data_IF_861019685982
#
_entry.id   IF_861019685982
#
_cell.length_a   1.000
_cell.length_b   1.000
_cell.length_c   1.000
_cell.angle_alpha   90.00
_cell.angle_beta   90.00
_cell.angle_gamma   90.00
#
_symmetry.space_group_name_H-M   'P 1'
#
loop_
_entity.id
_entity.type
_entity.pdbx_description
1 polymer ?
#
# COMPACT_ATOMS: atom_id res chain seq x y z
N UNK A 1 2.92 11.07 -25.38
CA UNK A 1 2.17 9.84 -26.31
C UNK A 1 3.47 9.22 -27.21
N UNK A 2 3.72 7.94 -26.76
CA UNK A 2 4.64 7.24 -27.84
C UNK A 2 3.68 7.08 -28.97
N UNK A 3 4.47 7.31 -30.04
CA UNK A 3 3.85 6.98 -31.57
C UNK A 3 5.14 7.30 -32.36
N UNK A 4 4.87 6.62 -33.78
CA UNK A 4 5.62 6.71 -35.06
C UNK A 4 6.57 7.81 -35.20
N UNK A 5 6.26 8.97 -34.89
CA UNK A 5 7.40 10.24 -34.69
C UNK A 5 8.66 10.11 -33.67
N UNK A 6 8.10 9.58 -32.75
CA UNK A 6 9.11 9.58 -31.48
C UNK A 6 9.49 7.70 -30.91
N UNK A 7 9.08 7.17 -31.88
CA UNK A 7 9.35 5.18 -31.70
C UNK A 7 10.85 5.32 -31.34
N UNK A 8 11.78 6.27 -32.19
CA UNK A 8 13.32 5.61 -32.14
C UNK A 8 14.14 6.05 -31.34
N UNK A 9 13.58 7.32 -30.83
CA UNK A 9 13.87 7.91 -29.13
C UNK A 9 13.27 6.94 -27.62
N UNK A 10 12.23 6.44 -28.16
CA UNK A 10 11.39 5.39 -27.35
C UNK A 10 12.21 3.98 -26.95
N UNK A 11 12.19 3.38 -28.43
CA UNK A 11 13.35 2.16 -28.39
C UNK A 11 14.80 1.94 -27.52
N UNK A 12 15.13 3.56 -28.09
CA UNK A 12 16.72 3.76 -27.15
C UNK A 12 16.71 3.83 -25.73
N UNK A 13 15.54 4.88 -25.29
CA UNK A 13 15.90 4.71 -24.28
C UNK A 13 15.31 3.38 -23.24
N UNK A 14 14.15 2.48 -23.96
CA UNK A 14 14.01 1.31 -23.69
C UNK A 14 15.56 0.39 -23.59
N UNK A 15 16.35 0.73 -24.57
CA UNK A 15 17.53 -0.65 -24.49
C UNK A 15 17.43 -0.64 -25.81
N UNK A 16 17.08 -0.73 -26.36
CA UNK A 16 16.59 -1.66 -27.77
C UNK A 16 17.95 -1.02 -29.02
N UNK A 17 18.56 -2.12 -29.59
CA UNK A 17 19.77 -1.82 -30.44
C UNK A 17 19.36 -2.09 -31.76
N UNK A 18 19.56 -1.19 -32.32
CA UNK A 18 19.32 -0.66 -34.19
C UNK A 18 20.46 -1.85 -35.24
N UNK A 19 19.81 -2.61 -35.81
CA UNK A 19 20.32 -3.47 -36.80
C UNK A 19 20.01 -3.11 -38.20
N UNK A 20 19.98 -1.86 -38.76
CA UNK A 20 19.41 -1.37 -39.97
C UNK A 20 17.95 -0.56 -39.73
N UNK A 21 16.95 -1.40 -40.30
CA UNK A 21 15.16 -0.91 -39.99
C UNK A 21 14.93 -1.74 -38.70
N UNK A 22 15.47 -2.55 -38.05
CA UNK A 22 15.52 -3.79 -37.26
C UNK A 22 15.94 -3.05 -36.19
N UNK A 23 15.06 -2.57 -34.91
CA UNK A 23 15.69 -2.62 -33.58
C UNK A 23 15.27 -3.67 -33.04
N UNK A 24 15.82 -4.36 -32.13
CA UNK A 24 15.83 -5.08 -31.38
C UNK A 24 16.77 -4.81 -29.94
N UNK A 25 15.53 -5.77 -29.28
CA UNK A 25 15.71 -5.84 -27.23
C UNK A 25 15.94 -7.15 -26.91
N UNK A 26 16.76 -7.84 -26.62
CA UNK A 26 17.47 -9.51 -25.64
C UNK A 26 17.24 -9.55 -24.32
N UNK A 27 16.68 -10.49 -24.39
CA UNK A 27 16.74 -10.34 -22.53
C UNK A 27 16.88 -12.19 -21.69
N UNK A 28 18.05 -11.85 -22.50
CA UNK A 28 19.30 -12.97 -21.96
C UNK A 28 18.73 -14.03 -20.67
N UNK A 29 18.60 -13.76 -19.43
CA UNK A 29 17.85 -14.22 -18.49
C UNK A 29 16.67 -15.36 -18.78
N UNK A 30 15.66 -14.56 -19.65
CA UNK A 30 14.34 -15.61 -20.20
C UNK A 30 14.76 -15.89 -21.58
N UNK A 31 15.82 -16.03 -21.98
CA UNK A 31 16.15 -16.19 -23.40
C UNK A 31 15.20 -15.96 -24.78
N UNK A 32 14.31 -14.43 -24.75
CA UNK A 32 13.46 -14.21 -25.52
C UNK A 32 14.36 -12.73 -26.36
N UNK A 33 13.41 -11.97 -26.98
CA UNK A 33 13.65 -10.84 -27.69
C UNK A 33 12.37 -10.24 -28.11
N UNK A 34 12.13 -8.95 -28.12
CA UNK A 34 11.29 -8.16 -28.53
C UNK A 34 12.24 -7.19 -29.90
N UNK A 35 11.45 -7.00 -31.36
CA UNK A 35 11.82 -6.56 -32.34
C UNK A 35 10.95 -5.38 -32.71
N UNK A 36 11.45 -4.50 -33.47
CA UNK A 36 10.83 -3.70 -34.08
C UNK A 36 11.01 -3.61 -36.03
N UNK A 37 10.24 -3.93 -36.81
CA UNK A 37 10.95 -3.68 -37.83
C UNK A 37 10.05 -2.42 -38.19
N UNK A 38 10.87 -1.50 -38.72
CA UNK A 38 9.87 -0.29 -39.48
C UNK A 38 10.13 -0.27 -40.70
N UNK A 39 10.65 -0.97 -41.50
CA UNK A 39 10.10 -1.29 -42.98
C UNK A 39 8.89 -1.86 -43.14
N UNK A 40 8.66 -3.18 -42.16
CA UNK A 40 7.55 -4.20 -42.29
C UNK A 40 6.47 -2.80 -41.09
N UNK A 41 7.01 -1.77 -40.79
CA UNK A 41 5.81 -1.29 -39.73
C UNK A 41 5.27 -2.10 -38.92
N UNK A 42 6.01 -2.97 -38.13
CA UNK A 42 5.30 -4.11 -36.85
C UNK A 42 5.92 -4.32 -35.89
N UNK A 43 5.58 -4.34 -34.67
CA UNK A 43 6.03 -5.33 -33.27
C UNK A 43 6.20 -6.35 -33.40
N UNK A 44 7.31 -6.78 -33.11
CA UNK A 44 7.69 -8.18 -33.37
C UNK A 44 7.76 -8.90 -32.02
N UNK A 45 6.67 -9.53 -31.54
CA UNK A 45 7.11 -10.42 -29.70
C UNK A 45 7.78 -11.86 -30.02
N UNK A 46 8.21 -12.31 -29.03
CA UNK A 46 8.88 -13.55 -29.17
C UNK A 46 7.38 -14.81 -29.24
N UNK A 47 7.89 -15.92 -29.71
CA UNK A 47 6.82 -16.37 -30.86
C UNK A 47 6.28 -17.13 -29.04
N UNK A 48 6.46 -17.47 -28.34
CA UNK A 48 5.58 -18.27 -26.94
C UNK A 48 4.26 -17.11 -26.83
N UNK A 49 4.70 -16.18 -26.83
CA UNK A 49 3.57 -14.96 -26.74
C UNK A 49 2.64 -15.41 -27.61
N UNK A 50 1.02 -15.65 -27.03
CA UNK A 50 -0.27 -16.12 -27.22
C UNK A 50 -0.64 -14.74 -27.86
N UNK A 51 -1.20 -14.66 -29.22
CA UNK A 51 -2.02 -13.52 -29.70
C UNK A 51 -1.01 -12.64 -30.09
N UNK A 52 -0.01 -12.90 -30.49
CA UNK A 52 0.88 -12.23 -30.57
C UNK A 52 0.95 -11.06 -31.58
N UNK A 53 -0.04 -11.58 -33.18
CA UNK A 53 -0.12 -11.65 -34.66
C UNK A 53 -0.89 -10.39 -34.60
N UNK A 54 -1.87 -10.62 -33.21
CA UNK A 54 -2.85 -8.93 -33.54
C UNK A 54 -2.48 -7.63 -33.14
N UNK A 55 -2.60 -6.81 -33.68
CA UNK A 55 -2.28 -5.58 -33.16
C UNK A 55 -1.15 -5.35 -32.98
N UNK A 56 -0.38 -5.88 -33.78
CA UNK A 56 1.04 -5.46 -33.81
C UNK A 56 1.73 -4.60 -35.06
N UNK A 57 0.80 -3.70 -35.80
CA UNK A 57 0.77 -2.85 -36.47
C UNK A 57 1.19 -1.42 -36.01
N UNK A 58 1.43 -0.52 -36.80
CA UNK A 58 1.85 1.04 -36.88
C UNK A 58 0.71 1.81 -36.59
N UNK A 59 -0.41 1.52 -37.03
CA UNK A 59 -2.05 1.92 -36.94
C UNK A 59 -2.17 2.49 -36.25
N UNK A 60 -1.92 2.14 -34.96
CA UNK A 60 -2.76 1.97 -33.73
C UNK A 60 -1.89 2.81 -32.35
N UNK A 61 -2.14 3.99 -31.78
CA UNK A 61 -0.84 4.21 -31.33
C UNK A 61 -1.05 3.58 -28.99
N UNK A 62 -2.29 2.94 -29.19
CA UNK A 62 -2.37 1.71 -28.23
C UNK A 62 -1.37 0.75 -28.29
N UNK A 63 -0.96 -0.01 -29.63
CA UNK A 63 -0.29 -0.66 -29.67
C UNK A 63 1.60 -0.59 -29.24
N UNK A 64 1.87 0.79 -28.94
CA UNK A 64 3.13 0.97 -28.61
C UNK A 64 3.23 1.26 -27.00
N UNK A 65 2.12 1.13 -26.36
CA UNK A 65 1.90 1.19 -25.18
C UNK A 65 1.81 -0.47 -24.80
N UNK A 66 0.59 -1.32 -25.73
CA UNK A 66 1.11 -2.13 -25.24
C UNK A 66 2.99 -3.29 -25.09
N UNK A 67 3.29 -2.74 -26.19
CA UNK A 67 4.64 -3.06 -26.50
C UNK A 67 5.56 -2.64 -25.25
N UNK A 68 5.23 -1.41 -24.91
CA UNK A 68 6.12 -1.05 -23.81
C UNK A 68 6.14 -1.84 -22.56
N UNK A 69 4.65 -1.73 -22.48
CA UNK A 69 4.37 -2.80 -21.36
C UNK A 69 4.79 -4.13 -21.32
N UNK A 70 4.74 -4.91 -22.28
CA UNK A 70 5.15 -6.25 -22.51
C UNK A 70 7.09 -6.04 -22.12
N UNK A 71 7.60 -5.10 -22.88
CA UNK A 71 9.24 -4.72 -22.74
C UNK A 71 9.32 -4.87 -21.51
N UNK A 72 8.40 -4.06 -20.72
CA UNK A 72 8.61 -3.72 -19.03
C UNK A 72 8.51 -5.18 -18.05
N UNK A 73 7.01 -5.92 -18.62
CA UNK A 73 6.89 -7.13 -18.32
C UNK A 73 7.89 -8.15 -18.32
N UNK A 74 8.46 -8.14 -19.54
CA UNK A 74 9.95 -9.19 -20.02
C UNK A 74 11.31 -8.79 -19.05
N UNK A 75 11.53 -7.31 -18.72
CA UNK A 75 12.57 -7.02 -18.04
C UNK A 75 12.18 -6.48 -16.76
N UNK A 76 11.26 -7.53 -15.92
CA UNK A 76 10.80 -7.81 -14.78
C UNK A 76 11.57 -9.19 -14.43
N UNK A 77 11.48 -10.03 -15.29
CA UNK A 77 11.67 -11.61 -15.38
C UNK A 77 9.90 -12.30 -15.79
N UNK A 78 8.87 -11.70 -16.09
CA UNK A 78 7.64 -12.41 -16.46
C UNK A 78 8.24 -13.35 -17.97
N UNK A 79 7.89 -14.48 -17.72
CA UNK A 79 8.45 -15.47 -18.95
C UNK A 79 7.09 -15.26 -20.55
N UNK A 80 7.56 -14.94 -21.11
CA UNK A 80 6.61 -14.81 -22.79
C UNK A 80 5.70 -16.35 -22.54
N UNK A 81 5.75 -17.31 -22.11
CA UNK A 81 5.12 -18.59 -22.22
C UNK A 81 3.44 -18.16 -21.25
N UNK A 82 3.77 -16.93 -20.11
CA UNK A 82 2.82 -16.72 -19.49
C UNK A 82 1.94 -15.45 -19.49
N UNK A 83 2.18 -14.61 -20.81
CA UNK A 83 1.60 -13.22 -21.58
C UNK A 83 1.27 -14.27 -22.82
N UNK A 84 -0.14 -13.66 -22.89
CA UNK A 84 -0.96 -13.72 -23.41
C UNK A 84 -1.75 -12.80 -23.99
N UNK A 85 -2.25 -11.95 -25.37
CA UNK A 85 -2.17 -10.74 -25.56
C UNK A 85 -3.82 -10.83 -26.08
N UNK A 86 -4.11 -9.53 -26.50
CA UNK A 86 -5.77 -9.72 -26.96
C UNK A 86 -6.37 -11.32 -26.70
N UNK A 87 -6.84 -11.04 -25.57
CA UNK A 87 -7.35 -12.36 -24.71
C UNK A 87 -8.54 -11.96 -25.38
N UNK A 88 -9.53 -13.27 -25.57
CA UNK A 88 -10.78 -12.97 -26.04
C UNK A 88 -11.53 -13.75 -25.27
N UNK A 89 -13.23 -13.73 -24.80
CA UNK A 89 -13.64 -14.65 -24.46
C UNK A 89 -15.16 -14.60 -24.96
N UNK A 90 -15.33 -15.67 -25.05
CA UNK A 90 -16.79 -15.91 -25.76
C UNK A 90 -17.45 -16.09 -24.78
N UNK A 91 -18.64 -15.36 -24.98
CA UNK A 91 -20.01 -14.95 -24.17
C UNK A 91 -21.07 -16.01 -24.80
N UNK A 92 -21.69 -17.18 -24.34
CA UNK A 92 -22.41 -17.94 -25.30
C UNK A 92 -22.75 -17.44 -26.85
N UNK A 93 -23.74 -16.85 -26.75
CA UNK A 93 -24.50 -16.11 -28.18
C UNK A 93 -24.34 -14.48 -27.67
N UNK A 94 -23.40 -13.88 -27.18
CA UNK A 94 -23.51 -12.32 -27.44
C UNK A 94 -21.99 -11.74 -27.98
N UNK A 95 -21.83 -12.03 -29.37
CA UNK A 95 -20.52 -11.82 -30.84
C UNK A 95 -19.99 -10.71 -29.48
N UNK A 96 -20.20 -9.24 -28.44
CA UNK A 96 -19.17 -9.10 -27.80
C UNK A 96 -18.62 -9.79 -26.72
N UNK A 97 -18.00 -10.54 -26.69
CA UNK A 97 -16.93 -11.22 -25.70
C UNK A 97 -15.94 -9.97 -25.48
N UNK A 98 -15.70 -9.80 -24.53
CA UNK A 98 -14.56 -8.82 -23.62
C UNK A 98 -13.45 -9.13 -24.75
N UNK A 99 -11.97 -7.95 -24.75
CA UNK A 99 -10.81 -8.69 -25.34
C UNK A 99 -9.92 -7.94 -24.39
N UNK A 100 -9.07 -8.62 -23.51
CA UNK A 100 -8.45 -7.54 -22.69
C UNK A 100 -6.64 -7.30 -23.28
N UNK A 101 -6.40 -6.26 -23.17
CA UNK A 101 -4.98 -6.36 -24.04
C UNK A 101 -3.94 -7.19 -23.65
N UNK A 102 -3.46 -7.12 -22.70
CA UNK A 102 -2.57 -8.28 -21.91
C UNK A 102 -3.33 -9.55 -20.94
N UNK A 103 -3.24 -10.14 -20.85
CA UNK A 103 -3.38 -10.97 -20.00
C UNK A 103 -1.93 -12.19 -19.12
N UNK A 104 -1.70 -12.17 -18.05
CA UNK A 104 -0.18 -12.54 -17.73
C UNK A 104 -0.97 -13.92 -16.58
N UNK A 105 -0.45 -15.15 -17.09
CA UNK A 105 -0.82 -16.26 -15.62
C UNK A 105 0.15 -16.22 -14.78
N UNK A 106 -0.15 -17.21 -13.86
CA UNK A 106 1.02 -17.49 -12.67
C UNK A 106 1.98 -19.11 -13.37
N UNK A 107 2.81 -19.23 -12.49
CA UNK A 107 3.67 -20.56 -13.21
C UNK A 107 2.92 -21.77 -12.84
N UNK A 108 1.74 -21.58 -12.46
CA UNK A 108 0.39 -22.62 -12.12
C UNK A 108 -0.17 -23.03 -13.22
N UNK A 109 -0.22 -21.56 -13.99
CA UNK A 109 -1.45 -21.47 -15.40
C UNK A 109 -2.80 -20.63 -15.28
N UNK A 110 -2.64 -20.39 -13.39
CA UNK A 110 -4.09 -19.25 -12.96
C UNK A 110 -3.60 -17.80 -13.78
N UNK A 111 -4.59 -16.97 -14.19
CA UNK A 111 -4.88 -15.82 -14.33
C UNK A 111 -4.28 -15.06 -13.16
N UNK A 112 -3.30 -14.15 -13.27
CA UNK A 112 -2.36 -14.12 -11.81
C UNK A 112 -2.98 -11.86 -12.38
N UNK A 113 -2.85 -11.35 -13.30
CA UNK A 113 -3.69 -10.03 -13.72
C UNK A 113 -3.79 -9.96 -15.19
N UNK A 114 -4.60 -9.14 -15.42
CA UNK A 114 -5.22 -8.34 -16.75
C UNK A 114 -4.89 -7.12 -16.70
N UNK A 115 -4.14 -6.44 -17.96
CA UNK A 115 -3.87 -5.29 -17.71
C UNK A 115 -4.83 -4.60 -19.17
N UNK A 116 -5.14 -3.51 -19.02
CA UNK A 116 -6.14 -2.68 -20.50
C UNK A 116 -5.29 -1.17 -20.27
N UNK A 117 -4.39 -1.24 -21.78
CA UNK A 117 -4.02 -0.20 -21.95
C UNK A 117 -4.15 0.74 -22.51
N UNK A 118 -4.18 2.12 -22.22
CA UNK A 118 -4.75 3.37 -22.68
C UNK A 118 -3.61 4.14 -23.44
N UNK A 119 -3.89 4.65 -24.29
CA UNK A 119 -2.77 5.88 -24.24
C UNK A 119 -2.82 6.92 -23.45
N UNK A 120 -1.44 7.71 -23.04
CA UNK A 120 -1.51 8.68 -22.10
C UNK A 120 -2.56 9.86 -22.12
N UNK A 121 -2.63 10.32 -21.07
CA UNK A 121 -3.41 11.44 -21.13
C UNK A 121 -4.90 11.33 -21.14
N UNK A 122 -5.53 11.72 -21.91
CA UNK A 122 -7.35 11.86 -21.83
C UNK A 122 -7.73 10.11 -21.58
N UNK A 123 -7.36 9.36 -22.40
CA UNK A 123 -7.80 8.17 -22.76
C UNK A 123 -7.61 7.58 -21.47
N UNK A 124 -6.53 7.67 -20.99
CA UNK A 124 -5.88 6.71 -19.23
C UNK A 124 -7.19 7.61 -18.73
N UNK A 125 -7.38 8.57 -18.08
CA UNK A 125 -7.93 9.68 -17.18
C UNK A 125 -9.54 9.32 -17.64
N UNK A 126 -10.33 9.39 -18.59
CA UNK A 126 -11.13 8.61 -19.12
C UNK A 126 -11.64 7.06 -18.78
N UNK A 127 -10.41 6.52 -19.04
CA UNK A 127 -11.43 4.98 -18.79
C UNK A 127 -10.93 4.22 -16.81
N UNK A 128 -9.94 5.35 -16.27
CA UNK A 128 -9.84 5.68 -14.91
C UNK A 128 -11.26 6.47 -14.25
N UNK A 129 -11.66 7.16 -14.73
CA UNK A 129 -12.84 7.37 -14.36
C UNK A 129 -14.02 6.80 -14.33
N UNK A 130 -14.11 6.08 -15.65
CA UNK A 130 -15.21 5.20 -15.70
C UNK A 130 -14.92 3.90 -15.30
N UNK A 131 -14.00 3.22 -14.95
CA UNK A 131 -13.35 2.03 -14.23
C UNK A 131 -14.27 2.43 -12.84
N UNK A 132 -14.15 3.90 -11.84
CA UNK A 132 -14.29 4.06 -10.70
C UNK A 132 -15.82 4.46 -10.62
N UNK A 133 -16.64 4.91 -11.76
CA UNK A 133 -18.50 5.07 -11.81
C UNK A 133 -18.74 3.92 -11.99
N UNK A 134 -18.84 3.31 -12.53
CA UNK A 134 -19.18 1.89 -12.90
C UNK A 134 -18.27 0.39 -13.67
N UNK A 135 -17.43 0.49 -13.27
CA UNK A 135 -16.17 -1.14 -13.31
C UNK A 135 -15.70 -0.93 -14.44
N UNK A 136 -16.73 -0.24 -15.24
CA UNK A 136 -16.20 -1.05 -16.76
C UNK A 136 -15.55 -1.85 -17.31
N UNK A 137 -14.60 -1.81 -18.42
CA UNK A 137 -14.08 -2.73 -19.29
C UNK A 137 -13.49 -3.69 -18.24
N UNK A 138 -12.69 -3.35 -17.12
CA UNK A 138 -11.68 -4.07 -16.05
C UNK A 138 -12.68 -4.81 -15.22
N UNK A 139 -13.73 -4.59 -15.04
CA UNK A 139 -14.68 -5.52 -14.13
C UNK A 139 -15.71 -6.60 -14.97
N UNK A 140 -15.55 -6.48 -16.39
CA UNK A 140 -16.25 -7.16 -17.23
C UNK A 140 -14.91 -8.99 -17.39
N UNK A 141 -13.98 -8.22 -17.51
CA UNK A 141 -12.76 -8.83 -17.78
C UNK A 141 -12.66 -9.79 -16.13
N UNK A 142 -13.17 -9.65 -15.15
CA UNK A 142 -12.55 -10.10 -13.81
C UNK A 142 -14.10 -11.29 -13.95
N UNK A 143 -15.38 -10.53 -14.42
CA UNK A 143 -16.32 -11.70 -14.83
C UNK A 143 -15.82 -12.85 -15.46
N UNK A 144 -15.21 -12.78 -15.98
CA UNK A 144 -14.78 -14.55 -17.36
C UNK A 144 -13.54 -15.08 -16.80
N UNK A 145 -12.55 -14.10 -15.68
CA UNK A 145 -11.55 -15.19 -14.78
C UNK A 145 -11.57 -14.69 -13.73
N UNK A 146 -12.60 -15.48 -12.82
CA UNK A 146 -12.88 -14.86 -11.70
C UNK A 146 -11.65 -15.60 -10.50
N UNK A 147 -11.01 -16.26 -11.04
CA UNK A 147 -9.24 -16.74 -10.67
C UNK A 147 -7.86 -15.31 -10.32
N UNK A 148 -8.61 -13.84 -11.51
CA UNK A 148 -7.57 -13.28 -11.45
C UNK A 148 -7.44 -12.48 -9.73
N UNK A 149 -6.17 -12.35 -9.91
CA UNK A 149 -5.62 -11.58 -9.05
C UNK A 149 -5.61 -10.05 -8.68
N UNK A 150 -5.59 -9.64 -10.08
CA UNK A 150 -4.79 -7.83 -10.06
C UNK A 150 -5.55 -7.66 -11.16
N UNK A 151 -6.65 -6.33 -11.41
CA UNK A 151 -6.88 -5.64 -12.56
C UNK A 151 -5.73 -4.46 -12.99
N UNK A 152 -5.53 -4.30 -14.10
CA UNK A 152 -4.51 -2.81 -13.88
C UNK A 152 -5.54 -1.80 -15.21
N UNK A 153 -4.95 -1.19 -15.11
CA UNK A 153 -5.31 -0.08 -16.06
C UNK A 153 -3.91 0.82 -16.43
N UNK A 154 -2.81 0.67 -17.36
CA UNK A 154 -1.98 0.96 -17.89
C UNK A 154 -1.77 2.16 -19.16
N UNK A 155 -0.96 2.80 -18.93
CA UNK A 155 -0.60 3.74 -20.26
C UNK A 155 0.65 4.71 -19.83
N UNK A 156 1.05 4.36 -20.89
CA UNK A 156 2.98 4.58 -20.68
C UNK A 156 3.05 5.82 -21.64
N UNK A 157 4.48 6.69 -21.69
CA UNK A 157 4.54 8.19 -22.38
C UNK A 157 5.96 8.35 -22.65
N UNK A 158 7.00 8.66 -23.47
CA UNK A 158 8.31 9.54 -23.59
C UNK A 158 8.17 11.01 -22.98
N UNK A 159 8.83 10.94 -22.53
CA UNK A 159 8.66 12.95 -21.72
C UNK A 159 10.15 12.63 -20.95
N UNK A 160 10.55 13.99 -21.75
CA UNK A 160 12.06 14.46 -20.83
C UNK A 160 12.99 13.49 -21.41
N UNK A 161 12.87 12.47 -22.50
CA UNK A 161 14.08 11.78 -22.92
C UNK A 161 14.05 10.24 -21.89
N UNK A 162 13.06 10.26 -21.11
CA UNK A 162 12.30 9.05 -20.47
C UNK A 162 11.42 8.37 -20.56
N UNK A 163 10.91 6.94 -20.36
CA UNK A 163 10.02 6.67 -20.38
C UNK A 163 9.29 6.52 -19.36
N UNK A 164 8.02 7.21 -19.32
CA UNK A 164 7.40 7.28 -17.56
C UNK A 164 5.85 6.41 -18.23
N UNK A 165 5.24 6.26 -16.58
CA UNK A 165 4.26 4.95 -16.73
C UNK A 165 3.15 5.26 -16.08
N UNK A 166 1.99 5.08 -15.97
CA UNK A 166 1.20 4.98 -14.66
C UNK A 166 0.45 3.75 -14.61
N UNK A 167 0.48 3.19 -13.90
CA UNK A 167 -0.58 1.86 -13.66
C UNK A 167 -1.29 2.08 -12.28
N UNK A 168 -2.88 1.96 -12.61
CA UNK A 168 -3.74 2.13 -11.90
C UNK A 168 -4.64 0.73 -11.23
N UNK A 169 -4.15 0.02 -10.20
CA UNK A 169 -4.52 -1.53 -9.92
C UNK A 169 -5.67 -1.67 -8.63
N UNK A 170 -6.01 -2.59 -9.12
CA UNK A 170 -7.53 -3.29 -8.20
C UNK A 170 -6.99 -4.59 -7.77
N UNK A 171 -7.12 -4.72 -6.56
CA UNK A 171 -6.74 -6.12 -5.88
C UNK A 171 -8.20 -6.82 -5.83
N UNK A 172 -8.33 -8.03 -6.35
CA UNK A 172 -9.21 -8.73 -6.63
C UNK A 172 -9.32 -10.02 -5.56
N UNK A 173 -8.90 -9.70 -4.60
CA UNK A 173 -8.66 -10.82 -3.44
C UNK A 173 -9.80 -10.61 -2.49
N UNK A 174 -10.18 -11.13 -1.69
CA UNK A 174 -11.09 -10.88 -0.39
C UNK A 174 -10.14 -10.16 0.79
N UNK A 175 -9.89 -9.36 1.78
CA UNK A 175 -9.67 -8.99 2.65
C UNK A 175 -10.01 -9.78 3.90
N UNK A 176 -8.77 -10.78 4.26
CA UNK A 176 -8.98 -11.52 5.88
C UNK A 176 -10.15 -10.89 6.70
N UNK A 177 -10.18 -9.80 6.81
CA UNK A 177 -10.43 -9.07 8.09
C UNK A 177 -11.82 -8.98 7.82
N UNK A 178 -12.18 -8.42 6.26
CA UNK A 178 -13.47 -7.94 5.84
C UNK A 178 -14.28 -9.98 5.78
N UNK A 179 -13.87 -10.50 5.83
CA UNK A 179 -14.20 -11.83 5.23
C UNK A 179 -14.87 -11.92 6.72
N UNK A 180 -13.86 -11.85 8.25
CA UNK A 180 -14.28 -12.27 9.41
C UNK A 180 -15.36 -11.33 9.48
N UNK A 181 -15.57 -10.21 9.25
CA UNK A 181 -16.75 -9.45 9.41
C UNK A 181 -17.89 -10.47 8.80
N UNK A 182 -18.37 -10.12 7.72
CA UNK A 182 -18.88 -10.79 6.87
C UNK A 182 -19.81 -11.68 7.47
N UNK A 183 -19.16 -12.76 8.34
CA UNK A 183 -19.89 -13.79 9.15
C UNK A 183 -20.71 -13.39 9.81
N UNK A 184 -20.45 -12.19 10.87
CA UNK A 184 -21.27 -11.56 11.59
C UNK A 184 -22.32 -10.49 11.01
N UNK A 185 -21.50 -9.68 10.05
CA UNK A 185 -22.40 -9.15 9.11
C UNK A 185 -22.99 -9.37 7.72
N UNK A 186 -24.64 -9.57 7.37
CA UNK A 186 -24.69 -9.96 6.14
C UNK A 186 -24.83 -9.54 5.08
N UNK A 187 -24.45 -8.07 5.61
CA UNK A 187 -24.88 -6.49 4.18
C UNK A 187 -23.35 -6.43 3.63
N UNK A 188 -22.22 -7.18 4.53
CA UNK A 188 -20.82 -7.07 3.50
C UNK A 188 -21.12 -7.80 2.58
N UNK A 189 -20.49 -7.17 1.25
CA UNK A 189 -20.66 -8.17 -0.24
C UNK A 189 -19.10 -7.95 -0.20
N UNK A 190 -18.98 -9.64 -0.21
CA UNK A 190 -17.61 -9.84 -1.14
C UNK A 190 -17.11 -9.90 -1.95
N UNK A 191 -16.24 -10.09 -2.88
CA UNK A 191 -15.91 -10.71 -3.94
C UNK A 191 -16.30 -12.12 -4.27
N UNK A 192 -15.99 -13.12 -3.24
CA UNK A 192 -16.12 -14.52 -3.54
C UNK A 192 -17.51 -14.95 -3.98
N UNK A 193 -18.78 -13.76 -3.49
CA UNK A 193 -20.06 -14.14 -3.40
C UNK A 193 -20.64 -13.32 -4.38
N UNK A 194 -19.49 -12.54 -5.19
CA UNK A 194 -20.10 -11.95 -6.56
C UNK A 194 -19.88 -12.64 -7.37
N UNK A 195 -21.26 -12.74 -8.12
CA UNK A 195 -20.75 -14.25 -10.05
C UNK A 195 -21.24 -13.10 -10.77
N UNK A 196 -21.35 -11.77 -11.34
CA UNK A 196 -21.74 -10.48 -11.78
C UNK A 196 -20.46 -9.66 -11.90
N UNK A 197 -20.09 -8.98 -13.01
CA UNK A 197 -19.40 -7.60 -13.33
C UNK A 197 -19.99 -6.36 -12.03
N UNK A 198 -21.51 -6.74 -12.16
CA UNK A 198 -22.30 -5.35 -11.35
C UNK A 198 -21.90 -5.72 -9.88
N UNK A 199 -21.62 -7.01 -9.49
CA UNK A 199 -22.08 -7.22 -8.15
C UNK A 199 -20.18 -6.96 -7.62
N UNK A 200 -19.48 -7.77 -8.56
CA UNK A 200 -18.01 -7.11 -8.21
C UNK A 200 -18.13 -5.50 -7.77
N UNK A 201 -18.61 -5.03 -8.52
CA UNK A 201 -17.69 -3.64 -8.84
C UNK A 201 -18.90 -2.79 -7.57
N UNK A 202 -19.94 -3.60 -6.99
CA UNK A 202 -20.52 -3.08 -5.75
C UNK A 202 -19.95 -3.26 -4.49
N UNK A 203 -19.43 -4.50 -4.65
CA UNK A 203 -18.45 -4.77 -3.71
C UNK A 203 -17.11 -4.24 -3.57
N UNK A 204 -16.64 -3.90 -4.30
CA UNK A 204 -15.75 -3.03 -4.28
C UNK A 204 -16.27 -1.29 -3.63
N UNK A 205 -17.01 -1.02 -4.32
CA UNK A 205 -17.47 0.23 -4.24
C UNK A 205 -17.60 0.50 -2.64
N UNK A 206 -18.52 -0.27 -2.14
CA UNK A 206 -19.58 -0.53 -0.61
C UNK A 206 -18.36 -0.77 0.36
N UNK A 207 -17.71 -2.17 -0.14
CA UNK A 207 -16.82 -3.13 1.08
C UNK A 207 -15.32 -2.64 1.07
N UNK A 208 -14.79 -2.49 -0.18
CA UNK A 208 -13.53 -1.80 -0.46
C UNK A 208 -12.99 -0.77 -0.76
N UNK A 209 -13.98 0.37 -0.51
CA UNK A 209 -13.79 1.95 -0.75
C UNK A 209 -13.59 1.96 -1.81
N UNK A 210 -13.56 1.81 -3.33
CA UNK A 210 -12.55 1.51 -4.48
C UNK A 210 -11.30 2.06 -4.35
N UNK A 211 -10.72 0.93 -3.71
CA UNK A 211 -9.49 1.45 -3.38
C UNK A 211 -8.58 1.02 -4.34
N UNK A 212 -7.46 1.72 -5.28
CA UNK A 212 -6.35 1.78 -6.33
C UNK A 212 -4.99 1.80 -5.78
N UNK A 213 -4.34 0.95 -6.52
CA UNK A 213 -2.58 0.83 -6.03
C UNK A 213 -1.80 1.54 -7.16
N UNK A 214 -1.96 2.29 -6.99
CA UNK A 214 -0.36 2.85 -8.08
C UNK A 214 0.60 2.02 -7.68
N UNK A 215 1.24 1.85 -9.36
CA UNK A 215 2.28 0.89 -9.80
C UNK A 215 2.77 -0.71 -9.39
N UNK A 216 1.83 -1.17 -8.60
CA UNK A 216 2.23 -2.14 -7.53
C UNK A 216 3.02 -3.44 -8.30
N UNK A 217 2.39 -3.36 -9.46
CA UNK A 217 3.12 -4.77 -10.23
C UNK A 217 4.84 -4.01 -10.72
N UNK A 218 4.34 -2.89 -11.06
CA UNK A 218 5.51 -2.29 -11.71
C UNK A 218 6.68 -1.46 -11.13
N UNK A 219 6.36 -1.46 -9.52
CA UNK A 219 7.23 -0.64 -8.87
C UNK A 219 8.23 -1.56 -8.80
N UNK A 220 10.07 -0.84 -8.55
CA UNK A 220 11.55 -1.02 -8.84
C UNK A 220 11.52 -2.25 -7.97
N UNK A 221 10.42 -2.41 -6.85
CA UNK A 221 11.09 -3.70 -5.96
C UNK A 221 10.10 -5.12 -6.20
N UNK A 222 9.18 -4.32 -6.92
CA UNK A 222 8.32 -6.23 -7.01
C UNK A 222 8.90 -6.91 -8.11
N UNK A 223 9.01 -8.28 -7.64
CA UNK A 223 9.52 -9.21 -8.68
C UNK A 223 8.53 -9.93 -9.17
N UNK A 224 8.67 -10.71 -10.11
CA UNK A 224 7.95 -10.80 -11.01
C UNK A 224 7.10 -12.49 -10.70
N UNK A 225 5.48 -12.86 -10.74
CA UNK A 225 4.91 -13.41 -9.82
C UNK A 225 4.40 -13.59 -8.43
N UNK A 226 5.61 -12.72 -7.80
CA UNK A 226 5.44 -12.42 -5.85
C UNK A 226 4.56 -10.46 -6.33
N UNK A 227 3.38 -10.59 -6.66
CA UNK A 227 2.63 -8.97 -6.30
C UNK A 227 2.03 -9.84 -4.75
N UNK A 228 2.81 -8.64 -4.25
CA UNK A 228 2.33 -8.36 -3.19
C UNK A 228 2.70 -6.92 -2.63
N UNK A 229 2.30 -6.39 -1.93
CA UNK A 229 3.00 -4.77 -1.45
C UNK A 229 4.11 -5.53 -0.39
N UNK A 230 5.42 -5.53 -0.95
CA UNK A 230 6.74 -5.61 0.06
C UNK A 230 6.50 -4.95 1.18
N UNK A 231 6.77 -5.31 2.02
CA UNK A 231 6.77 -4.29 3.48
C UNK A 231 7.81 -3.15 3.57
N UNK A 232 7.27 -2.08 3.96
CA UNK A 232 8.18 -0.76 3.82
C UNK A 232 9.75 -0.94 4.38
N UNK A 233 10.32 -0.76 4.20
CA UNK A 233 12.05 -0.80 4.50
C UNK A 233 12.24 1.04 5.38
N UNK A 234 12.68 1.33 5.78
CA UNK A 234 13.36 2.54 6.28
C UNK A 234 13.39 3.64 5.67
N UNK A 235 14.15 2.89 4.54
CA UNK A 235 14.94 3.60 3.15
C UNK A 235 13.72 4.35 2.27
N UNK A 236 12.40 3.18 1.86
CA UNK A 236 11.22 3.78 1.37
C UNK A 236 10.35 4.86 1.82
N UNK A 237 10.80 5.10 3.20
CA UNK A 237 10.03 5.96 3.32
C UNK A 237 10.43 7.53 2.57
N UNK A 238 9.51 8.36 2.41
CA UNK A 238 9.49 9.70 1.55
C UNK A 238 8.72 10.39 2.87
N UNK A 239 9.37 11.89 2.44
CA UNK A 239 9.58 13.01 3.26
C UNK A 239 7.83 13.55 2.60
N UNK A 240 7.17 13.79 4.17
CA UNK A 240 6.10 14.84 3.40
C UNK A 240 6.37 16.02 2.97
N UNK A 241 5.10 16.37 2.19
CA UNK A 241 5.00 17.84 1.10
C UNK A 241 3.71 18.66 1.58
N UNK A 242 3.36 19.58 1.76
CA UNK A 242 2.05 20.12 1.67
C UNK A 242 1.49 19.86 0.91
N UNK A 243 1.75 19.36 -0.57
CA UNK A 243 0.46 18.74 -1.06
C UNK A 243 0.00 17.15 -0.93
N UNK A 244 0.58 16.65 0.06
CA UNK A 244 -0.13 15.50 1.10
C UNK A 244 -1.50 15.79 1.44
N UNK A 245 -1.66 16.99 1.89
CA UNK A 245 -3.16 17.27 2.62
C UNK A 245 -3.94 16.48 3.68
N UNK A 246 -1.77 15.74 4.36
CA UNK A 246 -2.68 14.47 5.36
C UNK A 246 -3.94 14.81 6.49
N UNK A 247 -3.93 16.40 6.80
CA UNK A 247 -5.12 16.83 8.01
C UNK A 247 -6.05 16.62 7.31
N UNK A 248 -5.91 17.11 5.95
CA UNK A 248 -7.87 16.67 5.37
C UNK A 248 -8.06 14.75 5.28
N UNK A 249 -7.20 14.64 4.77
CA UNK A 249 -7.03 12.93 4.83
C UNK A 249 -7.55 12.40 6.30
N UNK A 250 -6.91 12.96 7.08
CA UNK A 250 -6.89 12.49 8.33
C UNK A 250 -8.53 12.40 8.92
N UNK A 251 -9.41 14.16 8.14
CA UNK A 251 -10.13 14.55 9.18
C UNK A 251 -11.71 13.65 8.23
N UNK A 252 -11.06 13.13 6.76
CA UNK A 252 -11.53 12.98 5.68
C UNK A 252 -12.14 11.17 6.55
N UNK A 253 -11.31 10.39 6.95
CA UNK A 253 -11.01 9.10 7.48
C UNK A 253 -11.78 9.30 8.72
N UNK A 254 -11.97 10.13 9.76
CA UNK A 254 -12.87 10.24 10.94
C UNK A 254 -14.34 10.47 10.62
N UNK A 255 -14.26 11.07 9.68
CA UNK A 255 -15.93 11.48 9.17
C UNK A 255 -16.42 10.26 8.47
N UNK A 256 -15.76 9.77 7.23
CA UNK A 256 -16.30 8.72 6.76
C UNK A 256 -16.50 7.39 7.90
N UNK A 257 -15.90 7.19 8.95
CA UNK A 257 -15.94 6.04 9.81
C UNK A 257 -17.12 6.80 11.18
N UNK A 258 -17.31 8.18 11.09
CA UNK A 258 -18.05 8.72 12.17
C UNK A 258 -17.86 8.78 13.20
N UNK A 259 -16.26 9.27 13.12
CA UNK A 259 -15.78 9.35 14.50
C UNK A 259 -15.45 10.80 14.52
N UNK A 260 -17.16 11.06 15.89
CA UNK A 260 -16.93 12.65 16.55
C UNK A 260 -16.09 13.06 17.50
N UNK A 261 -15.49 12.33 18.50
CA UNK A 261 -14.61 12.78 19.44
C UNK A 261 -13.13 13.01 18.68
N UNK A 262 -13.16 14.16 18.25
CA UNK A 262 -11.90 14.71 18.00
C UNK A 262 -10.81 14.82 18.69
N UNK A 263 -11.08 15.18 19.83
CA UNK A 263 -9.70 15.01 20.85
C UNK A 263 -9.44 13.58 21.10
N UNK A 264 -10.13 12.45 21.56
CA UNK A 264 -9.86 11.68 21.43
C UNK A 264 -9.30 11.13 20.32
N UNK A 265 -9.60 11.28 19.15
CA UNK A 265 -9.16 10.83 17.99
C UNK A 265 -7.45 11.70 17.68
N UNK A 266 -6.94 12.88 18.21
CA UNK A 266 -5.89 13.65 18.01
C UNK A 266 -5.00 12.87 19.25
N UNK A 267 -5.21 12.43 20.49
CA UNK A 267 -4.83 11.35 21.21
C UNK A 267 -4.47 10.17 20.74
N UNK A 268 -5.12 9.38 20.12
CA UNK A 268 -5.05 7.95 19.67
C UNK A 268 -3.74 8.75 18.06
N UNK A 269 -3.69 9.70 17.59
CA UNK A 269 -3.02 10.14 16.53
C UNK A 269 -1.48 10.49 17.31
N UNK A 270 -1.73 10.91 18.56
CA UNK A 270 -0.05 11.14 19.29
C UNK A 270 0.37 9.21 19.71
N UNK A 271 -0.26 8.68 19.79
CA UNK A 271 0.12 7.07 20.59
C UNK A 271 0.87 6.54 19.09
N UNK A 272 -0.01 6.52 18.35
CA UNK A 272 0.33 6.27 16.86
C UNK A 272 1.82 6.80 16.44
N UNK A 273 2.26 8.38 16.61
CA UNK A 273 3.15 8.38 16.06
C UNK A 273 4.56 8.58 17.39
N UNK A 274 3.82 7.98 18.61
CA UNK A 274 5.10 7.23 19.28
C UNK A 274 5.70 5.95 18.99
N UNK A 275 4.58 5.26 18.23
CA UNK A 275 4.91 3.92 17.80
C UNK A 275 5.51 4.43 16.35
N UNK A 276 5.49 4.87 15.80
CA UNK A 276 6.24 5.44 14.49
C UNK A 276 7.80 6.06 14.99
N UNK A 277 8.29 7.12 15.59
CA UNK A 277 8.83 7.65 16.38
C UNK A 277 9.99 6.38 16.73
N UNK A 278 9.39 5.76 17.63
CA UNK A 278 10.58 4.45 18.15
C UNK A 278 10.69 3.71 16.88
N UNK A 279 10.19 3.13 16.28
CA UNK A 279 10.61 2.50 15.30
C UNK A 279 11.33 2.59 14.53
N UNK A 280 11.01 4.15 13.54
CA UNK A 280 12.27 4.67 12.79
C UNK A 280 13.57 4.95 13.75
N UNK A 281 13.37 5.37 14.69
CA UNK A 281 15.05 5.21 15.76
C UNK A 281 15.72 4.18 15.70
N UNK A 282 14.92 2.94 15.85
CA UNK A 282 15.79 1.92 16.27
C UNK A 282 16.41 0.80 14.66
N UNK A 283 15.35 1.87 13.68
CA UNK A 283 15.66 0.50 12.11
C UNK A 283 17.13 1.41 11.51
N UNK A 284 17.87 0.37 11.00
CA UNK A 284 18.59 0.71 9.90
C UNK A 284 17.91 0.83 8.58
N UNK A 285 18.55 1.41 7.73
CA UNK A 285 17.76 2.63 6.12
C UNK A 285 17.36 0.85 5.61
N UNK A 286 17.76 -0.17 6.13
CA UNK A 286 17.77 -1.50 4.99
C UNK A 286 16.68 -2.25 5.69
N UNK A 287 16.62 -2.15 6.93
CA UNK A 287 15.50 -2.65 7.97
C UNK A 287 14.19 -2.69 7.20
N UNK A 288 13.06 -3.30 7.61
CA UNK A 288 11.42 -3.44 7.42
C UNK A 288 11.38 -2.79 8.47
N UNK A 289 10.50 -1.42 8.55
CA UNK A 289 9.38 -0.89 9.21
C UNK A 289 8.31 -1.44 9.80
N UNK A 290 8.20 -1.39 11.32
CA UNK A 290 7.20 -2.07 11.70
C UNK A 290 5.54 -1.45 12.16
N UNK A 291 6.16 0.09 12.01
CA UNK A 291 5.13 0.80 11.44
C UNK A 291 3.93 0.91 10.43
N UNK A 292 3.23 -0.65 10.07
CA UNK A 292 2.74 -0.51 8.42
C UNK A 292 1.85 -1.48 8.94
N UNK A 293 0.52 -1.33 7.83
CA UNK A 293 -0.33 -2.30 7.61
C UNK A 293 0.37 -3.39 6.52
N UNK A 294 0.66 -4.65 6.81
CA UNK A 294 1.12 -5.78 5.82
C UNK A 294 -0.16 -6.42 5.39
N UNK A 295 -0.45 -6.19 4.21
CA UNK A 295 -1.54 -6.49 3.57
C UNK A 295 -1.72 -8.38 2.87
N UNK A 296 -2.09 -9.13 3.18
CA UNK A 296 -2.39 -10.17 3.25
C UNK A 296 -1.67 -10.70 4.22
N UNK A 297 -0.97 -10.32 5.40
CA UNK A 297 -0.84 -11.07 6.74
C UNK A 297 -1.16 -10.68 7.59
N UNK A 298 -1.28 -9.22 8.22
CA UNK A 298 -1.75 -8.77 9.15
C UNK A 298 -3.54 -9.08 9.69
N UNK A 299 -3.58 -9.77 10.65
CA UNK A 299 -5.13 -9.27 11.18
C UNK A 299 -4.99 -7.96 12.23
N UNK A 300 -6.36 -7.14 12.58
CA UNK A 300 -6.55 -6.42 13.06
C UNK A 300 -5.87 -6.59 14.46
N UNK A 301 -6.03 -7.77 15.04
CA UNK A 301 -5.26 -8.53 16.50
C UNK A 301 -3.74 -7.96 16.23
N UNK A 302 -3.17 -8.79 14.98
CA UNK A 302 -1.47 -8.70 15.07
C UNK A 302 -1.33 -7.26 14.66
N UNK A 303 -1.78 -6.57 14.05
CA UNK A 303 -1.40 -5.12 13.78
C UNK A 303 -1.47 -4.48 15.16
N UNK A 304 -2.83 -4.54 15.90
CA UNK A 304 -2.75 -3.45 17.55
C UNK A 304 -1.50 -4.29 18.21
N UNK A 305 -1.74 -5.44 18.48
CA UNK A 305 -0.73 -6.37 19.25
C UNK A 305 1.16 -5.29 18.50
N UNK A 306 1.12 -5.34 17.50
CA UNK A 306 2.58 -5.18 17.22
C UNK A 306 2.67 -3.17 17.79
N UNK A 307 1.45 -2.67 17.16
CA UNK A 307 1.60 -1.02 17.85
C UNK A 307 1.54 -1.17 19.34
N UNK A 308 1.17 -2.00 20.01
CA UNK A 308 0.88 -1.65 21.24
C UNK A 308 2.52 -1.99 21.93
N UNK A 309 3.12 -2.80 21.31
CA UNK A 309 4.50 -3.30 21.78
C UNK A 309 5.07 -1.96 21.24
N UNK A 310 5.19 -1.48 20.24
CA UNK A 310 6.25 -0.30 19.87
C UNK A 310 5.97 1.08 20.60
N UNK A 311 4.25 0.83 21.20
CA UNK A 311 3.97 2.03 22.20
C UNK A 311 4.70 1.69 23.17
N UNK A 312 4.54 0.93 23.72
CA UNK A 312 5.22 0.70 25.12
C UNK A 312 6.62 1.06 24.98
N UNK A 313 7.58 0.24 24.30
CA UNK A 313 8.99 0.81 23.45
C UNK A 313 9.26 2.25 23.33
N UNK A 314 8.15 2.95 22.99
CA UNK A 314 8.36 4.14 23.02
C UNK A 314 8.11 5.01 24.22
N UNK A 315 7.11 4.66 25.00
CA UNK A 315 6.81 5.43 26.18
C UNK A 315 8.41 5.11 27.51
N UNK A 316 8.60 4.06 27.19
CA UNK A 316 10.15 3.28 28.29
C UNK A 316 10.89 4.10 27.12
N UNK A 317 11.39 4.63 26.09
CA UNK A 317 12.20 5.42 25.55
C UNK A 317 12.43 6.73 26.08
N UNK A 318 11.51 7.34 25.18
CA UNK A 318 11.40 8.81 25.06
C UNK A 318 10.37 9.40 26.36
N UNK A 319 9.31 9.03 26.71
CA UNK A 319 8.76 9.05 28.22
C UNK A 319 9.29 8.85 29.66
N UNK A 320 9.90 7.72 29.66
CA UNK A 320 10.50 6.77 30.73
C UNK A 320 9.34 6.47 31.63
N UNK A 321 8.46 6.09 30.52
CA UNK A 321 6.98 5.36 31.60
C UNK A 321 7.29 4.11 30.84
N UNK A 322 6.57 3.30 32.26
CA UNK A 322 6.72 1.54 32.29
C UNK A 322 4.94 1.44 31.31
N UNK A 323 4.86 0.96 30.53
CA UNK A 323 3.35 0.28 30.23
C UNK A 323 3.40 -1.54 29.98
N UNK A 324 2.39 -1.65 31.22
CA UNK A 324 2.14 -3.10 30.67
C UNK A 324 1.69 -3.58 29.71
N UNK A 325 3.05 -4.58 28.78
CA UNK A 325 2.17 -5.21 27.41
C UNK A 325 2.44 -6.78 27.88
N UNK A 326 1.03 -7.46 27.40
CA UNK A 326 1.35 -9.35 27.53
C UNK A 326 1.35 -9.20 26.15
N UNK A 327 2.73 -10.35 25.62
CA UNK A 327 2.89 -10.89 24.52
C UNK A 327 2.23 -11.91 24.42
N UNK A 328 1.84 -11.70 23.02
CA UNK A 328 1.00 -13.28 22.45
C UNK A 328 1.30 -14.51 22.97
N UNK A 329 2.63 -14.73 23.27
CA UNK A 329 2.94 -16.25 23.51
C UNK A 329 2.75 -16.93 25.34
N UNK A 330 2.46 -15.39 26.02
CA UNK A 330 2.86 -15.66 27.28
C UNK A 330 1.66 -16.70 28.02
N UNK A 331 0.53 -17.17 27.36
CA UNK A 331 0.23 -18.46 27.97
C UNK A 331 1.10 -19.62 27.90
N UNK A 332 1.82 -19.85 27.13
CA UNK A 332 2.63 -20.72 26.65
C UNK A 332 3.42 -21.13 27.64
N UNK A 333 4.44 -19.46 28.03
CA UNK A 333 5.43 -19.66 28.77
C UNK A 333 4.68 -19.60 30.05
N UNK A 334 3.61 -19.09 30.86
CA UNK A 334 3.39 -19.74 32.28
C UNK A 334 2.90 -21.16 32.28
N UNK A 335 2.55 -21.65 31.50
CA UNK A 335 2.49 -23.35 31.68
C UNK A 335 3.49 -24.07 31.02
N UNK A 336 4.96 -23.32 31.02
CA UNK A 336 5.64 -24.61 29.86
C UNK A 336 6.12 -25.81 30.84
N UNK A 337 6.13 -25.80 32.25
CA UNK A 337 6.47 -26.90 32.99
C UNK A 337 4.81 -27.85 33.16
N UNK A 338 3.76 -27.73 32.94
CA UNK A 338 3.05 -28.48 32.70
C UNK A 338 2.80 -29.57 31.59
N UNK A 339 2.04 -30.69 31.28
CA UNK A 339 1.81 -31.43 30.27
C UNK A 339 0.53 -31.96 30.49
N UNK A 340 0.17 -32.82 28.86
CA UNK A 340 -1.42 -33.68 28.93
C UNK A 340 -2.19 -32.44 28.68
N UNK A 341 -3.37 -33.18 28.04
CA UNK A 341 -4.37 -32.30 27.99
C UNK A 341 -4.55 -31.54 28.57
N UNK A 342 -5.03 -31.35 29.56
CA UNK A 342 -5.63 -29.52 30.38
C UNK A 342 -4.91 -28.63 30.30
N UNK A 343 -3.08 -29.16 30.09
CA UNK A 343 -2.13 -27.70 29.49
C UNK A 343 -2.71 -27.20 28.46
N UNK A 344 -3.44 -28.09 27.11
CA UNK A 344 -4.06 -27.34 26.50
C UNK A 344 -5.12 -26.47 26.24
N UNK A 345 -6.22 -26.95 26.87
CA UNK A 345 -7.10 -26.30 27.41
C UNK A 345 -7.12 -24.68 28.19
N UNK A 346 -6.08 -25.21 29.36
CA UNK A 346 -5.84 -23.71 30.41
C UNK A 346 -4.86 -23.00 29.33
N UNK A 347 -3.76 -23.20 28.36
CA UNK A 347 -3.34 -22.64 27.36
C UNK A 347 -4.80 -21.54 26.43
N UNK A 348 -5.70 -22.52 25.93
CA UNK A 348 -6.12 -21.59 25.20
C UNK A 348 -7.32 -20.95 25.67
N UNK A 349 -8.01 -20.99 27.13
CA UNK A 349 -8.88 -20.85 27.98
C UNK A 349 -8.19 -18.99 28.36
N UNK A 350 -6.59 -19.30 28.79
CA UNK A 350 -6.11 -18.21 29.38
C UNK A 350 -5.72 -17.34 27.96
N UNK A 351 -5.52 -17.45 26.79
CA UNK A 351 -5.49 -17.21 25.45
C UNK A 351 -6.35 -15.85 25.01
N UNK A 352 -7.59 -16.82 25.57
CA UNK A 352 -8.93 -16.46 24.73
C UNK A 352 -9.40 -15.12 25.42
N UNK A 353 -8.66 -15.13 27.26
CA UNK A 353 -9.07 -14.39 28.08
C UNK A 353 -8.08 -13.09 27.79
N UNK A 354 -7.05 -13.51 27.97
CA UNK A 354 -6.28 -12.66 27.48
C UNK A 354 -6.34 -11.61 26.08
N UNK A 355 -7.23 -12.45 25.19
CA UNK A 355 -7.31 -11.59 23.60
C UNK A 355 -8.50 -10.82 24.49
N UNK A 356 -9.34 -11.24 24.60
CA UNK A 356 -10.68 -10.27 25.06
C UNK A 356 -9.95 -8.95 26.03
N UNK A 357 -9.37 -9.55 26.98
CA UNK A 357 -9.04 -7.99 27.79
C UNK A 357 -8.19 -7.04 26.75
N UNK A 358 -7.47 -7.50 26.10
CA UNK A 358 -6.05 -6.50 25.35
C UNK A 358 -7.27 -5.99 24.08
N UNK A 359 -7.46 -6.64 23.32
CA UNK A 359 -8.31 -6.35 22.06
C UNK A 359 -9.85 -5.49 22.00
N UNK A 360 -10.55 -6.41 23.17
CA UNK A 360 -12.34 -6.14 23.06
C UNK A 360 -12.71 -5.18 24.15
N UNK A 361 -11.45 -3.88 24.63
CA UNK A 361 -11.63 -2.84 25.98
C UNK A 361 -10.87 -1.61 25.13
N UNK A 362 -11.37 -0.83 25.23
CA UNK A 362 -10.57 0.59 24.89
C UNK A 362 -9.26 0.58 25.50
N UNK A 363 -8.43 0.78 24.49
CA UNK A 363 -7.03 1.56 24.81
C UNK A 363 -6.31 2.36 23.79
N UNK A 364 -5.31 3.01 23.91
CA UNK A 364 -4.62 4.01 23.48
C UNK A 364 -4.67 3.89 21.47
N UNK A 365 -5.64 2.86 21.13
CA UNK A 365 -5.73 2.83 19.86
C UNK A 365 -7.21 2.48 18.79
N UNK A 366 -7.86 3.12 20.09
CA UNK A 366 -9.49 2.95 20.05
C UNK A 366 -9.56 4.40 19.66
N UNK A 367 -10.04 4.60 18.31
CA UNK A 367 -10.81 5.52 17.74
C UNK A 367 -12.13 5.49 17.82
N UNK A 368 -12.99 4.40 18.50
CA UNK A 368 -14.58 4.72 18.60
C UNK A 368 -14.21 3.50 19.66
N UNK A 369 -15.56 3.42 20.96
CA UNK A 369 -15.56 2.56 22.01
C UNK A 369 -15.75 1.39 21.31
N UNK A 370 -14.60 0.69 22.22
CA UNK A 370 -14.29 -1.27 21.89
C UNK A 370 -14.92 -1.60 23.47
N UNK A 371 -16.09 -2.46 23.22
CA UNK A 371 -16.39 -3.44 24.65
C UNK A 371 -16.87 -4.54 23.97
N UNK A 372 -16.76 -5.01 22.88
CA UNK A 372 -16.80 -5.97 22.13
C UNK A 372 -16.11 -6.45 21.10
N UNK A 373 -16.15 -7.74 20.32
CA UNK A 373 -15.60 -8.26 19.11
C UNK A 373 -15.65 -7.47 18.09
N UNK A 374 -17.20 -7.25 17.63
CA UNK A 374 -18.23 -6.39 16.48
C UNK A 374 -17.52 -4.67 16.56
N UNK A 375 -17.15 -4.26 17.68
CA UNK A 375 -16.63 -3.02 17.71
C UNK A 375 -15.30 -2.76 17.45
N UNK A 376 -14.76 -3.94 17.84
CA UNK A 376 -13.09 -4.28 17.80
C UNK A 376 -12.95 -4.34 16.22
N UNK A 377 -13.53 -4.98 15.56
CA UNK A 377 -13.71 -5.00 14.48
C UNK A 377 -13.71 -3.34 13.71
N UNK A 378 -14.94 -2.85 14.04
CA UNK A 378 -15.57 -1.39 13.34
C UNK A 378 -14.09 -0.55 13.55
N UNK A 379 -13.60 -0.30 14.83
CA UNK A 379 -12.50 0.17 15.11
C UNK A 379 -11.38 -0.35 14.35
N UNK A 380 -11.10 -1.23 14.04
CA UNK A 380 -9.69 -1.62 13.46
C UNK A 380 -9.24 -1.68 12.17
N UNK A 381 -10.62 -1.68 11.23
CA UNK A 381 -10.82 -0.87 10.01
C UNK A 381 -10.10 0.70 9.77
N UNK A 382 -10.65 1.53 10.95
CA UNK A 382 -10.10 2.60 11.08
C UNK A 382 -8.86 2.75 11.45
N UNK A 383 -8.54 1.98 12.45
CA UNK A 383 -6.96 1.68 12.85
C UNK A 383 -5.68 1.04 11.54
N UNK A 384 -6.19 0.58 10.48
CA UNK A 384 -5.67 0.52 9.15
C UNK A 384 -5.74 1.49 8.64
N UNK A 385 -6.87 2.31 8.07
CA UNK A 385 -6.76 3.24 7.20
C UNK A 385 -5.85 4.04 8.16
N UNK A 386 -5.50 4.79 9.65
CA UNK A 386 -5.10 5.76 10.19
C UNK A 386 -3.53 4.93 10.00
N UNK A 387 -2.86 3.88 9.95
CA UNK A 387 -1.47 3.54 10.17
C UNK A 387 -1.45 3.81 8.13
N UNK A 388 -2.06 3.28 7.14
CA UNK A 388 -1.63 3.64 6.13
C UNK A 388 -1.79 4.87 5.58
N UNK A 389 -2.57 5.93 6.21
CA UNK A 389 -2.10 7.41 5.96
C UNK A 389 -0.45 7.79 6.25
N UNK A 390 -0.32 6.90 7.20
CA UNK A 390 1.41 7.46 8.23
C UNK A 390 2.37 6.89 7.66
N UNK A 391 2.34 5.65 7.37
CA UNK A 391 3.48 4.38 7.13
C UNK A 391 4.59 4.85 6.40
N UNK A 392 3.84 5.35 5.23
CA UNK A 392 4.82 5.39 3.82
C UNK A 392 5.84 7.11 4.20
N UNK A 393 5.24 7.73 5.48
CA UNK A 393 6.08 9.17 5.63
C UNK A 393 7.39 8.82 6.31
N UNK A 394 8.31 9.53 6.71
CA UNK A 394 9.28 9.42 7.14
C UNK A 394 9.11 10.47 8.31
N UNK A 395 9.15 10.20 9.91
CA UNK A 395 9.24 11.77 10.91
C UNK A 395 10.48 11.60 12.05
N UNK A 396 11.45 10.86 11.18
CA UNK A 396 12.42 10.95 12.26
C UNK A 396 13.60 11.19 10.71
N UNK A 397 13.89 12.53 10.71
CA UNK A 397 14.62 13.44 9.70
C UNK A 397 16.89 13.38 10.28
N UNK A 398 17.01 13.06 9.31
CA UNK A 398 19.13 13.84 9.91
C UNK A 398 19.02 15.00 9.69
N UNK A 399 17.94 15.88 8.75
CA UNK A 399 18.05 17.38 8.96
C UNK A 399 16.78 17.68 10.06
N UNK A 400 16.95 19.04 10.62
CA UNK A 400 15.99 19.38 11.42
C UNK A 400 14.79 20.15 10.42
N UNK A 401 13.57 19.02 10.42
CA UNK A 401 12.72 19.45 10.01
C UNK A 401 11.31 20.36 10.88
N UNK A 402 10.75 20.59 10.72
CA UNK A 402 9.64 21.45 11.44
C UNK A 402 8.38 20.69 11.42
N UNK A 403 7.74 20.29 10.62
CA UNK A 403 6.66 19.00 10.13
C UNK A 403 5.71 18.14 10.68
N UNK A 404 6.32 17.90 12.05
CA UNK A 404 5.65 17.19 13.19
C UNK A 404 4.87 18.71 14.07
N UNK A 405 5.72 19.60 14.29
CA UNK A 405 5.14 20.66 14.89
C UNK A 405 4.21 21.58 13.77
N UNK A 406 4.49 22.05 12.66
CA UNK A 406 3.27 22.05 11.90
C UNK A 406 2.02 21.55 11.22
N UNK A 407 2.28 20.09 11.26
CA UNK A 407 0.98 19.00 11.34
C UNK A 407 0.01 19.38 12.68
N UNK A 408 0.68 19.05 13.73
CA UNK A 408 0.20 19.45 15.30
C UNK A 408 -0.28 20.54 15.24
N UNK A 409 0.21 22.01 14.70
CA UNK A 409 -0.21 23.53 15.03
C UNK A 409 -1.40 23.61 13.87
N UNK A 410 -1.40 22.34 12.87
CA UNK A 410 -2.67 22.55 12.21
C UNK A 410 -4.03 21.96 12.32
N UNK A 411 -3.54 20.35 13.26
CA UNK A 411 -4.39 19.94 13.91
C UNK A 411 -5.14 20.26 15.05
N UNK A 412 -4.67 21.52 15.80
CA UNK A 412 -5.07 22.19 16.73
C UNK A 412 -6.18 23.59 16.30
N UNK A 413 -5.55 24.25 15.10
CA UNK A 413 -6.03 24.86 14.48
C UNK A 413 -7.64 24.76 13.65
N UNK A 414 -7.61 23.16 13.65
CA UNK A 414 -8.77 22.87 13.10
C UNK A 414 -10.05 22.23 14.42
N UNK A 415 -9.80 22.43 15.70
CA UNK A 415 -10.31 22.44 16.73
C UNK A 415 -10.13 20.63 17.27
N UNK A 416 -9.46 19.94 17.12
CA UNK A 416 -9.22 18.93 17.54
C UNK A 416 -8.66 18.72 19.65
N UNK A 417 -8.09 20.13 19.41
CA UNK A 417 -8.14 20.42 21.17
C UNK A 417 -8.72 21.98 21.44
N UNK A 418 -9.89 22.16 22.21
CA UNK A 418 -10.48 23.31 22.06
C UNK A 418 -9.95 24.31 23.04
N UNK A 419 -9.57 23.37 24.24
CA UNK A 419 -9.31 24.18 25.58
C UNK A 419 -8.28 24.79 26.14
N UNK A 420 -6.75 24.75 25.39
CA UNK A 420 -5.00 24.68 25.89
C UNK A 420 -4.64 25.70 24.56
N UNK A 421 -4.62 26.76 24.94
CA UNK A 421 -3.43 27.74 23.69
C UNK A 421 -2.55 27.40 24.29
N UNK A 422 -2.23 26.02 23.51
CA UNK A 422 -0.67 25.42 23.67
C UNK A 422 -0.06 25.82 21.94
N UNK A 423 0.60 26.97 21.84
CA UNK A 423 1.67 26.72 20.66
C UNK A 423 2.87 26.02 20.86
N UNK A 424 3.24 25.57 19.38
CA UNK A 424 4.35 25.20 19.48
C UNK A 424 5.76 26.16 19.34
N UNK A 425 6.43 26.28 20.15
CA UNK A 425 7.58 27.71 19.91
C UNK A 425 8.49 27.60 18.96
N UNK A 426 7.98 27.99 17.46
CA UNK A 426 9.33 27.82 16.55
C UNK A 426 10.70 27.14 16.87
N UNK A 427 10.92 26.57 16.14
CA UNK A 427 12.58 26.22 15.84
C UNK A 427 12.89 27.52 16.35
N UNK A 428 13.39 28.25 15.47
CA UNK A 428 14.65 29.23 15.64
C UNK A 428 14.30 30.24 17.00
N UNK A 429 13.50 30.42 17.25
CA UNK A 429 13.44 30.95 18.86
C UNK A 429 13.29 29.55 19.92
N UNK A 430 13.05 28.42 19.60
CA UNK A 430 13.39 27.56 20.82
C UNK A 430 15.25 27.51 20.81
N UNK A 431 15.68 27.25 19.49
CA UNK A 431 17.31 27.43 19.35
C UNK A 431 17.70 28.75 19.99
N UNK A 432 17.40 29.84 19.51
CA UNK A 432 17.69 31.24 20.08
C UNK A 432 18.26 30.83 21.93
N UNK A 433 17.25 30.13 22.47
CA UNK A 433 16.52 30.56 24.06
C UNK A 433 17.56 29.45 24.08
N UNK A 434 17.92 28.04 23.38
CA UNK A 434 19.09 27.20 23.72
C UNK A 434 20.57 27.33 23.80
N UNK A 435 20.63 28.22 22.45
CA UNK A 435 21.98 28.62 22.52
C UNK A 435 22.92 29.83 23.35
N UNK A 436 21.54 30.81 23.89
CA UNK A 436 21.57 31.57 24.67
C UNK A 436 21.87 31.08 26.42
N UNK A 437 21.59 29.74 26.20
CA UNK A 437 21.93 29.56 27.81
C UNK A 437 23.06 28.84 28.30
N UNK A 438 23.58 29.16 29.41
CA UNK A 438 25.35 28.83 29.30
C UNK A 438 25.05 26.93 29.37
N UNK A 439 24.20 25.77 28.82
CA UNK A 439 24.04 24.61 29.21
C UNK A 439 25.48 24.01 29.74
N UNK A 440 26.58 24.25 29.10
CA UNK A 440 27.86 23.56 29.24
C UNK A 440 28.46 23.74 30.41
N UNK A 441 27.87 25.22 31.34
CA UNK A 441 28.60 25.39 32.85
C UNK A 441 27.16 25.26 33.32
N UNK A 442 25.92 24.65 33.34
CA UNK A 442 25.00 24.28 34.04
C UNK A 442 24.96 22.93 34.39
N UNK A 443 25.75 22.29 33.42
CA UNK A 443 25.48 20.53 33.30
C UNK A 443 26.85 20.24 34.30
N UNK A 444 28.06 21.40 34.11
CA UNK A 444 29.16 21.09 34.95
C UNK A 444 29.50 21.24 36.19
N UNK A 445 27.93 22.23 36.70
CA UNK A 445 27.77 22.47 38.04
C UNK A 445 27.66 21.30 38.83
N UNK A 446 28.25 21.42 40.42
CA UNK A 446 27.47 20.26 41.31
C UNK A 446 26.22 19.96 41.23
N UNK A 447 25.25 21.08 40.81
CA UNK A 447 23.84 20.90 40.84
C UNK A 447 23.16 20.46 39.45
N UNK A 448 23.75 20.93 38.05
CA UNK A 448 23.68 19.96 37.14
C UNK A 448 24.19 18.64 37.04
N UNK A 449 25.06 18.29 37.69
CA UNK A 449 25.70 17.12 37.88
C UNK A 449 24.73 15.95 38.61
N UNK A 450 24.05 17.15 39.54
CA UNK A 450 23.25 15.87 40.54
C UNK A 450 21.59 15.95 39.86
N UNK A 451 21.06 16.99 39.03
CA UNK A 451 20.21 16.58 37.85
C UNK A 451 20.30 15.75 37.16
N UNK A 452 21.64 15.81 35.98
CA UNK A 452 21.68 14.49 35.79
C UNK A 452 21.93 13.35 35.71
N UNK A 453 22.21 12.90 36.89
CA UNK A 453 22.46 11.79 37.65
C UNK A 453 21.24 11.30 38.46
N UNK A 454 20.33 11.82 38.67
CA UNK A 454 18.97 11.84 39.38
C UNK A 454 17.46 11.16 38.45
N UNK A 455 18.08 10.85 36.97
CA UNK A 455 16.58 10.63 35.54
C UNK A 455 17.71 9.79 34.79
#
# INVERSE_FOLDING_TARGET
MIDVSNLKDALETLGFVAHGDIHEKVFPEIGCSLKVDFHAKKLIYPNEIKGRERNNGFDKKENFVVFECVCRLLSKGYRPEHIELEKEWHLGHDPKGGRADICVTDTSGNMLFIIECKTWGREYDKALNNTKSDGAQLFSYWQQEQSCKWLVLYASDLKGGCIVHKASTIDCSDDANIVLLSKKDKSIKLYRDANTASAKYEAWKETYGRQIHDDLIFSKDSVAYQIGVKPLRKKDLRDFTPDDKIVNKFEEILRHNNVSDKENAFNRLVALFICKLVDESIKDEDDEVEFQYKQGTDTYETLQDRLQRLHRDGMEKFMREEILYVPADYPEWLFLTYTGSKRKSAIEDLRNTIRILKFYSNNEFTFKDVHNEELFYQNGKILVEMVQLFEKYRIVYPSKHQFLGDLFEQLLNKGFKQNEGQFFTPIPITRFIWDSLPVDRMVKSDRGKRLSKGH
#
